data_IF_955946383483
#
_entry.id   IF_955946383483
#
_cell.length_a   1.000
_cell.length_b   1.000
_cell.length_c   1.000
_cell.angle_alpha   90.00
_cell.angle_beta   90.00
_cell.angle_gamma   90.00
#
_symmetry.space_group_name_H-M   'P 1'
#
loop_
_entity.id
_entity.type
_entity.pdbx_description
1 polymer ?
#
# COMPACT_ATOMS: atom_id res chain seq x y z
N UNK A 1 4.87 12.96 3.25
CA UNK A 1 6.33 12.58 2.39
C UNK A 1 6.02 11.93 0.95
N UNK A 2 5.30 11.28 0.65
CA UNK A 2 5.90 10.73 -0.89
C UNK A 2 5.08 11.36 -1.75
N UNK A 3 3.38 11.49 -1.57
CA UNK A 3 2.45 12.44 -2.30
C UNK A 3 3.04 13.84 -2.24
N UNK A 4 3.91 14.46 -1.50
CA UNK A 4 4.31 15.69 -1.38
C UNK A 4 5.77 15.73 -2.25
N UNK A 5 6.45 14.54 -1.53
CA UNK A 5 7.61 14.59 -3.15
C UNK A 5 7.23 14.63 -4.48
N UNK A 6 6.10 13.84 -4.96
CA UNK A 6 5.83 13.86 -6.39
C UNK A 6 4.95 15.08 -6.72
N UNK A 7 3.76 15.62 -6.11
CA UNK A 7 3.64 16.84 -6.38
C UNK A 7 5.27 18.17 -6.59
N UNK A 8 5.89 18.18 -5.54
CA UNK A 8 6.84 19.02 -5.69
C UNK A 8 7.63 19.14 -7.04
N UNK A 9 7.94 17.10 -7.35
CA UNK A 9 8.79 17.06 -8.51
C UNK A 9 8.15 17.21 -9.64
N UNK A 10 7.23 16.65 -9.42
CA UNK A 10 6.14 17.64 -11.18
C UNK A 10 6.20 18.72 -11.61
N UNK A 11 5.80 19.52 -10.49
CA UNK A 11 5.45 20.90 -10.55
C UNK A 11 7.33 21.74 -10.90
N UNK A 12 7.96 21.29 -10.34
CA UNK A 12 9.68 21.46 -10.75
C UNK A 12 9.49 21.05 -12.33
N UNK A 13 9.44 19.78 -12.61
CA UNK A 13 9.64 19.51 -14.06
C UNK A 13 8.19 18.52 -14.07
N UNK A 14 7.49 18.90 -15.23
CA UNK A 14 6.20 18.19 -16.05
C UNK A 14 6.93 16.61 -16.54
N UNK A 15 7.87 16.62 -17.14
CA UNK A 15 8.49 15.72 -18.01
C UNK A 15 9.00 14.93 -17.10
N UNK A 16 8.89 14.87 -15.68
CA UNK A 16 10.49 14.26 -15.16
C UNK A 16 9.49 12.51 -15.18
N UNK A 17 10.91 11.51 -15.18
CA UNK A 17 10.67 10.17 -15.41
C UNK A 17 10.30 9.45 -13.68
N UNK A 18 9.18 9.67 -13.67
CA UNK A 18 8.56 9.52 -12.35
C UNK A 18 7.04 9.06 -12.79
N UNK A 19 7.10 7.49 -12.39
CA UNK A 19 6.00 6.65 -12.41
C UNK A 19 5.45 6.25 -10.62
N UNK A 20 4.21 6.23 -10.67
CA UNK A 20 3.46 6.24 -8.95
C UNK A 20 2.43 5.09 -9.25
N UNK A 21 2.64 4.20 -8.36
CA UNK A 21 1.34 4.05 -7.56
C UNK A 21 0.45 3.67 -6.85
N UNK A 22 -0.79 3.86 -6.77
CA UNK A 22 -1.83 3.77 -5.86
C UNK A 22 -1.96 2.66 -5.15
N UNK A 23 -2.32 2.98 -3.53
CA UNK A 23 -3.66 1.73 -3.01
C UNK A 23 -4.66 2.15 -3.54
N UNK A 24 -5.24 1.66 -3.80
CA UNK A 24 -7.09 2.58 -3.75
C UNK A 24 -7.93 1.23 -3.22
N UNK A 25 -8.70 1.28 -1.87
CA UNK A 25 -9.81 0.68 -1.77
C UNK A 25 -10.90 1.33 -1.50
N UNK A 26 -12.37 0.38 -1.43
CA UNK A 26 -13.36 0.84 -1.24
C UNK A 26 -14.42 -0.17 -1.92
N UNK A 27 -16.01 -0.66 -1.78
CA UNK A 27 -16.76 -0.85 -2.46
C UNK A 27 -17.16 -1.62 -3.31
N UNK A 28 -17.52 -2.65 -3.70
CA UNK A 28 -17.56 -2.71 -5.15
C UNK A 28 -18.60 -3.82 -5.78
N UNK A 29 -19.79 -3.45 -6.21
CA UNK A 29 -20.91 -3.83 -6.21
C UNK A 29 -20.46 -5.20 -7.62
N UNK A 30 -20.89 -6.80 -7.13
CA UNK A 30 -20.78 -7.42 -8.59
C UNK A 30 -21.78 -8.56 -9.02
N UNK A 31 -22.60 -8.63 -9.38
CA UNK A 31 -23.40 -9.86 -9.92
C UNK A 31 -24.54 -9.00 -8.31
N UNK A 32 -25.00 -7.94 -8.19
CA UNK A 32 -25.98 -7.99 -7.03
C UNK A 32 -25.46 -7.80 -5.42
N UNK A 33 -23.68 -8.30 -5.52
CA UNK A 33 -23.13 -8.31 -4.01
C UNK A 33 -22.79 -7.43 -4.07
N UNK A 34 -22.45 -6.78 -2.41
CA UNK A 34 -21.33 -6.01 -2.48
C UNK A 34 -19.83 -6.86 -1.69
N UNK A 35 -18.68 -6.67 -2.26
CA UNK A 35 -17.52 -7.07 -1.84
C UNK A 35 -16.27 -5.77 -1.57
N UNK A 36 -15.69 -6.17 -0.90
CA UNK A 36 -14.85 -4.96 -0.84
C UNK A 36 -13.34 -5.45 -1.31
N UNK A 37 -12.73 -4.13 -2.58
CA UNK A 37 -12.10 -4.38 -2.86
C UNK A 37 -10.79 -3.19 -2.95
N UNK A 38 -9.68 -4.25 -2.56
CA UNK A 38 -8.48 -3.67 -2.09
C UNK A 38 -6.97 -3.47 -3.54
N UNK A 39 -6.88 -2.66 -4.18
CA UNK A 39 -5.86 -3.56 -5.52
C UNK A 39 -4.55 -1.80 -4.85
N UNK A 40 -3.38 -2.68 -5.92
CA UNK A 40 -2.56 -1.23 -6.00
C UNK A 40 -2.58 -1.57 -7.60
N UNK A 41 -2.67 -0.03 -7.98
CA UNK A 41 -3.17 0.05 -9.34
C UNK A 41 -2.26 1.09 -9.49
N UNK A 42 -1.30 0.80 -11.34
CA UNK A 42 -0.90 2.21 -11.90
C UNK A 42 -1.40 3.68 -12.17
N UNK A 43 -0.99 4.67 -11.91
CA UNK A 43 -1.66 6.22 -12.39
C UNK A 43 -2.43 6.31 -13.03
N UNK A 44 -1.93 5.24 -14.55
CA UNK A 44 -2.85 5.64 -15.87
C UNK A 44 -4.04 5.02 -15.63
N UNK A 45 -4.17 3.84 -14.55
CA UNK A 45 -5.38 3.28 -14.20
C UNK A 45 -6.14 3.87 -13.36
N UNK A 46 -5.79 4.29 -12.40
CA UNK A 46 -6.63 5.01 -11.01
C UNK A 46 -7.61 5.94 -11.01
N UNK A 47 -8.09 6.38 -11.80
CA UNK A 47 -9.38 7.34 -12.08
C UNK A 47 -10.45 6.19 -12.79
N UNK A 48 -10.00 5.05 -13.53
CA UNK A 48 -10.72 4.51 -13.76
C UNK A 48 -10.95 3.67 -13.26
N UNK A 49 -10.30 2.81 -11.98
CA UNK A 49 -10.51 1.74 -10.71
C UNK A 49 -11.37 2.60 -9.57
N UNK A 50 -11.24 4.09 -9.74
CA UNK A 50 -12.37 4.86 -8.52
C UNK A 50 -13.31 4.88 -8.83
N UNK A 51 -13.61 5.33 -10.28
CA UNK A 51 -15.00 5.20 -11.05
C UNK A 51 -15.70 4.09 -10.54
N UNK A 52 -14.99 2.84 -10.64
CA UNK A 52 -16.07 1.42 -10.64
C UNK A 52 -16.50 1.27 -9.50
N UNK A 53 -15.76 1.99 -8.41
CA UNK A 53 -16.52 1.44 -6.93
C UNK A 53 -17.54 2.47 -6.59
N UNK A 54 -18.47 1.27 -5.70
CA UNK A 54 -19.78 2.31 -5.23
C UNK A 54 -19.31 3.15 -4.30
N UNK A 55 -18.13 2.84 -3.46
CA UNK A 55 -18.19 3.46 -2.24
C UNK A 55 -16.50 3.75 -2.46
N UNK A 56 -15.96 4.88 -2.37
CA UNK A 56 -14.23 4.88 -1.80
C UNK A 56 -13.68 5.10 -0.50
N UNK A 57 -12.52 4.24 0.14
CA UNK A 57 -12.52 3.92 1.51
C UNK A 57 -10.82 5.04 1.82
N UNK A 58 -10.34 4.36 1.07
CA UNK A 58 -9.14 4.69 0.78
C UNK A 58 -8.17 4.95 -0.18
N UNK A 59 -7.35 6.01 -0.53
CA UNK A 59 -6.78 6.28 -1.69
C UNK A 59 -5.32 6.85 -0.98
N UNK A 60 -4.11 5.83 -1.16
CA UNK A 60 -2.65 7.15 -0.94
C UNK A 60 -1.55 6.45 -2.04
N UNK A 61 -0.45 6.95 -1.90
CA UNK A 61 0.42 6.24 -3.19
C UNK A 61 1.17 5.74 -2.02
N UNK A 62 1.12 4.41 -2.99
CA UNK A 62 1.91 3.17 -2.47
C UNK A 62 3.24 3.28 -2.96
N UNK A 63 3.82 3.25 -3.99
CA UNK A 63 5.17 3.35 -4.39
C UNK A 63 5.90 4.68 -5.56
N UNK A 64 6.67 4.32 -5.91
CA UNK A 64 7.24 5.55 -6.95
C UNK A 64 8.43 5.08 -7.26
N UNK A 65 8.79 4.98 -8.68
CA UNK A 65 9.88 4.51 -8.99
C UNK A 65 10.46 5.49 -10.53
N UNK A 66 11.56 5.14 -10.91
CA UNK A 66 11.94 6.30 -11.68
C UNK A 66 11.64 5.09 -13.40
N UNK A 67 11.70 3.90 -13.68
CA UNK A 67 11.47 3.27 -14.35
C UNK A 67 9.68 2.54 -14.33
N UNK A 68 8.85 2.73 -15.25
CA UNK A 68 7.98 1.83 -15.65
C UNK A 68 8.48 0.23 -15.10
N UNK A 69 7.42 -0.44 -13.96
CA UNK A 69 7.54 -1.55 -13.65
C UNK A 69 6.39 -2.34 -14.63
N UNK A 70 7.07 -3.76 -15.24
CA UNK A 70 6.05 -4.31 -15.82
C UNK A 70 5.34 -5.21 -15.34
N UNK A 71 6.03 -5.47 -13.94
CA UNK A 71 4.09 -6.00 -13.10
C UNK A 71 4.78 -6.07 -11.57
N UNK A 72 4.29 -6.14 -10.57
CA UNK A 72 3.88 -5.91 -8.98
C UNK A 72 4.71 -6.82 -8.48
N UNK A 73 5.80 -7.56 -8.70
CA UNK A 73 6.77 -8.68 -8.46
C UNK A 73 7.90 -7.28 -7.99
N UNK A 74 8.38 -6.84 -8.12
CA UNK A 74 9.61 -6.18 -7.57
C UNK A 74 9.06 -5.32 -6.03
N UNK A 75 7.51 -4.74 -6.29
CA UNK A 75 6.77 -4.28 -4.75
C UNK A 75 6.86 -5.35 -3.74
N UNK A 76 6.53 -6.92 -3.87
CA UNK A 76 7.03 -7.40 -2.82
C UNK A 76 8.29 -7.90 -2.56
N UNK A 77 8.98 -8.14 -3.38
CA UNK A 77 10.51 -8.26 -3.00
C UNK A 77 11.08 -6.99 -2.12
N UNK A 78 10.90 -5.92 -2.98
CA UNK A 78 11.12 -4.58 -2.14
C UNK A 78 10.65 -4.60 -0.51
N UNK A 79 9.00 -5.12 -0.33
CA UNK A 79 8.80 -4.85 1.14
C UNK A 79 9.20 -6.61 2.18
N UNK A 80 9.77 -7.55 1.24
CA UNK A 80 9.89 -8.75 1.85
C UNK A 80 11.31 -8.54 2.66
N UNK A 81 12.11 -8.16 1.34
CA UNK A 81 13.88 -7.88 1.60
C UNK A 81 13.90 -7.30 3.07
N UNK A 82 13.06 -5.86 3.23
CA UNK A 82 13.24 -4.91 4.62
C UNK A 82 12.42 -5.23 5.46
N UNK A 83 11.84 -6.60 5.72
CA UNK A 83 10.75 -7.28 6.49
C UNK A 83 11.65 -7.97 6.81
N UNK A 84 13.01 -8.71 6.46
CA UNK A 84 13.76 -9.86 7.00
C UNK A 84 14.58 -9.17 7.64
N UNK A 85 15.38 -7.97 7.60
CA UNK A 85 16.36 -7.27 8.09
C UNK A 85 15.30 -6.73 9.76
N UNK A 86 13.93 -6.26 9.96
CA UNK A 86 13.76 -5.49 10.66
C UNK A 86 12.39 -6.30 11.34
N UNK A 87 12.21 -8.10 11.57
CA UNK A 87 11.68 -8.42 12.16
C UNK A 87 11.15 -8.61 13.46
N UNK A 88 12.22 -8.08 14.00
CA UNK A 88 11.55 -7.48 15.61
C UNK A 88 11.01 -6.31 15.95
N UNK A 89 10.54 -5.52 14.73
CA UNK A 89 9.78 -4.22 14.76
C UNK A 89 8.95 -3.53 14.30
N UNK A 90 8.37 -4.98 13.41
CA UNK A 90 6.87 -5.12 12.47
C UNK A 90 5.59 -4.23 12.92
N UNK A 91 5.98 -3.75 14.35
CA UNK A 91 4.47 -3.08 14.91
C UNK A 91 4.67 -1.91 14.62
N UNK A 92 6.05 -1.82 14.96
CA UNK A 92 6.96 -0.12 15.56
C UNK A 92 6.47 0.58 15.10
N UNK A 93 5.70 0.80 13.45
CA UNK A 93 5.21 1.69 13.11
C UNK A 93 3.91 1.71 12.35
N UNK A 94 3.24 0.39 13.21
CA UNK A 94 1.85 0.20 12.71
C UNK A 94 0.81 1.63 13.32
N UNK A 95 -0.20 1.64 12.85
CA UNK A 95 -1.36 2.63 13.62
C UNK A 95 -2.33 1.81 14.52
N UNK A 96 -1.79 0.22 14.39
CA UNK A 96 -2.96 -0.63 15.28
C UNK A 96 -1.54 -1.03 16.17
N UNK A 97 -1.68 -0.73 17.31
CA UNK A 97 -0.94 -1.32 18.75
C UNK A 97 -1.98 -2.22 20.07
N UNK A 98 -1.51 -3.33 20.02
CA UNK A 98 -2.36 -4.07 20.72
C UNK A 98 -1.51 -4.65 21.78
N UNK A 99 -1.54 -4.09 23.39
CA UNK A 99 -0.76 -4.49 24.70
C UNK A 99 -0.67 -5.91 24.99
N UNK A 100 -1.35 -6.07 24.56
CA UNK A 100 -1.34 -7.73 24.97
C UNK A 100 -0.65 -8.86 23.96
N UNK A 101 -0.65 -8.57 22.44
CA UNK A 101 0.63 -8.92 21.79
C UNK A 101 2.25 -8.30 21.71
N UNK A 102 2.64 -9.70 23.36
CA UNK A 102 3.58 -8.93 23.61
C UNK A 102 4.70 -10.78 23.79
N UNK A 103 5.75 -10.89 23.35
CA UNK A 103 6.14 -11.88 23.07
C UNK A 103 6.17 -12.80 24.86
N UNK A 104 5.26 -13.83 25.09
CA UNK A 104 5.50 -14.70 26.58
C UNK A 104 6.31 -15.56 26.07
N UNK A 105 6.70 -16.38 27.04
CA UNK A 105 7.94 -17.30 27.36
C UNK A 105 6.92 -18.51 27.42
N UNK A 106 7.52 -20.12 27.05
CA UNK A 106 6.87 -21.04 27.10
C UNK A 106 6.08 -21.51 27.92
N UNK A 107 7.27 -21.53 29.03
CA UNK A 107 6.72 -21.43 30.78
C UNK A 107 5.36 -21.07 31.19
N UNK A 108 4.35 -19.65 30.12
CA UNK A 108 3.08 -19.09 30.47
C UNK A 108 2.47 -19.87 29.57
N UNK A 109 2.29 -20.57 28.82
CA UNK A 109 1.52 -20.79 27.55
C UNK A 109 1.39 -21.97 28.65
N UNK A 110 1.67 -22.83 29.65
CA UNK A 110 0.85 -24.14 29.71
C UNK A 110 0.49 -24.14 30.97
N UNK A 111 -0.54 -23.49 31.33
CA UNK A 111 -1.98 -23.27 32.19
C UNK A 111 -2.78 -23.53 31.76
#
# INVERSE_FOLDING_TARGET
MLYDYVERKRKENSGAQLHVTYLVSGSLIQNGHSCHKVAVVREDKLEAVKSKLAVTASIHVYSIQKAMLKDSGPLFNTDYDILKSNLQNCSKFSAIQCAAAVPRSPAESSS
#
